data_IF_889613547397
#
_entry.id   IF_889613547397
#
_cell.length_a   1.000
_cell.length_b   1.000
_cell.length_c   1.000
_cell.angle_alpha   90.00
_cell.angle_beta   90.00
_cell.angle_gamma   90.00
#
_symmetry.space_group_name_H-M   'P 1'
#
loop_
_entity.id
_entity.type
_entity.pdbx_description
1 polymer ?
#
# COMPACT_ATOMS: atom_id res chain seq x y z
N UNK A 1 -29.15 37.87 59.05
CA UNK A 1 -28.12 38.39 58.90
C UNK A 1 -27.62 38.02 60.19
N UNK A 2 -26.99 37.14 60.06
CA UNK A 2 -25.93 36.69 61.89
C UNK A 2 -24.36 35.65 61.12
N UNK A 3 -23.11 36.48 62.13
CA UNK A 3 -21.91 36.98 62.05
C UNK A 3 -21.11 35.75 62.32
N UNK A 4 -20.94 34.74 61.77
CA UNK A 4 -20.23 34.12 62.17
C UNK A 4 -18.63 34.42 62.09
N UNK A 5 -17.83 33.92 63.59
CA UNK A 5 -16.61 34.14 63.74
C UNK A 5 -15.24 33.36 63.39
N UNK A 6 -14.62 34.00 62.27
CA UNK A 6 -13.21 33.66 61.94
C UNK A 6 -12.19 32.92 63.30
N UNK A 7 -11.73 31.85 62.81
CA UNK A 7 -10.48 31.28 64.02
C UNK A 7 -9.26 31.15 63.21
N UNK A 8 -8.51 32.15 63.26
CA UNK A 8 -7.32 32.25 63.75
C UNK A 8 -6.68 31.20 64.66
N UNK A 9 -5.34 30.37 64.02
CA UNK A 9 -5.06 29.69 64.88
C UNK A 9 -3.13 30.07 64.36
N UNK A 10 -2.59 30.80 65.21
CA UNK A 10 -1.21 31.05 65.59
C UNK A 10 -0.08 30.09 66.10
N UNK A 11 1.27 29.84 65.39
CA UNK A 11 2.21 29.84 66.32
C UNK A 11 2.68 28.39 66.19
N UNK A 12 4.12 28.19 65.70
CA UNK A 12 4.95 27.90 65.86
C UNK A 12 5.41 27.03 66.43
N UNK A 13 6.56 26.36 65.99
CA UNK A 13 7.77 25.57 66.81
C UNK A 13 8.56 24.56 65.56
N UNK A 14 9.55 25.01 64.85
CA UNK A 14 10.81 25.35 65.03
C UNK A 14 11.14 23.97 65.63
N UNK A 15 11.82 23.23 64.79
CA UNK A 15 13.01 21.98 65.07
C UNK A 15 14.15 22.14 64.09
N UNK A 16 15.42 22.60 64.62
CA UNK A 16 16.67 22.86 64.09
C UNK A 16 17.95 21.89 63.92
N UNK A 17 18.29 22.25 62.83
CA UNK A 17 19.78 21.96 62.47
C UNK A 17 19.97 20.25 62.41
N UNK A 18 19.96 19.12 61.56
CA UNK A 18 21.37 18.90 61.06
C UNK A 18 21.67 18.83 59.83
N UNK A 19 23.01 19.72 59.26
CA UNK A 19 23.92 18.59 59.77
C UNK A 19 25.18 18.01 58.90
N UNK A 20 25.48 18.49 57.70
CA UNK A 20 26.06 17.35 56.16
C UNK A 20 27.48 17.94 56.72
N UNK A 21 28.46 16.88 56.17
CA UNK A 21 29.63 16.87 55.13
C UNK A 21 29.22 16.93 54.16
N UNK A 22 29.43 18.44 53.72
CA UNK A 22 29.67 17.68 52.23
C UNK A 22 30.48 17.32 51.83
N UNK A 23 31.01 16.44 50.87
CA UNK A 23 31.75 15.95 50.24
C UNK A 23 31.78 16.76 49.04
N UNK A 24 33.57 17.32 48.61
CA UNK A 24 34.07 17.83 47.76
C UNK A 24 34.10 16.93 46.72
N UNK A 25 32.89 16.55 45.83
CA UNK A 25 33.67 16.39 44.46
C UNK A 25 34.23 16.93 43.23
N UNK A 26 35.32 16.71 42.86
CA UNK A 26 35.85 17.95 41.84
C UNK A 26 35.28 18.26 40.86
N UNK A 27 35.33 18.92 40.23
CA UNK A 27 34.97 19.85 39.23
C UNK A 27 35.50 19.26 38.09
N UNK A 28 35.02 18.45 36.77
CA UNK A 28 35.87 18.06 35.80
C UNK A 28 35.97 18.58 34.76
N UNK A 29 36.88 19.81 34.81
CA UNK A 29 37.76 21.00 33.84
C UNK A 29 36.83 20.93 32.23
N UNK A 30 36.43 21.69 31.68
CA UNK A 30 35.95 21.53 30.29
C UNK A 30 37.24 21.27 29.65
N UNK A 31 37.84 19.91 28.87
CA UNK A 31 38.30 19.40 27.78
C UNK A 31 37.69 20.33 26.99
N UNK A 32 39.04 21.58 26.48
CA UNK A 32 39.30 21.94 25.51
C UNK A 32 39.43 21.12 24.18
N UNK A 33 38.18 21.66 23.02
CA UNK A 33 38.30 22.02 21.95
C UNK A 33 39.26 20.73 21.18
N UNK A 34 38.06 19.52 20.94
CA UNK A 34 38.83 18.45 19.80
C UNK A 34 38.01 19.46 18.42
N UNK A 35 38.99 19.98 17.30
CA UNK A 35 38.25 20.34 16.18
C UNK A 35 37.71 18.57 15.53
N UNK A 36 36.50 18.58 15.46
CA UNK A 36 36.26 17.72 14.64
C UNK A 36 36.05 18.59 12.55
N UNK A 37 37.13 17.70 12.26
CA UNK A 37 37.26 17.53 10.61
C UNK A 37 36.13 18.04 9.89
N UNK A 38 36.35 18.92 9.29
CA UNK A 38 34.90 18.58 7.99
C UNK A 38 35.10 17.64 7.49
N UNK A 39 34.29 16.83 6.87
CA UNK A 39 34.44 15.76 5.94
C UNK A 39 33.91 16.70 4.42
N UNK A 40 35.01 17.17 4.15
CA UNK A 40 34.69 17.44 2.73
C UNK A 40 34.05 16.48 1.62
N UNK A 41 33.41 16.96 1.20
CA UNK A 41 32.22 15.81 0.24
C UNK A 41 32.88 15.60 -1.03
N UNK A 42 33.79 14.55 -0.99
CA UNK A 42 34.61 14.22 -2.51
C UNK A 42 33.86 13.09 -3.00
N UNK A 43 33.24 13.66 -4.13
CA UNK A 43 33.03 12.99 -5.35
C UNK A 43 33.00 11.51 -5.81
N UNK A 44 31.60 11.15 -5.19
CA UNK A 44 31.63 10.14 -5.18
C UNK A 44 30.05 10.08 -6.51
N UNK A 45 29.87 10.79 -7.19
CA UNK A 45 28.80 10.95 -8.16
C UNK A 45 28.86 10.62 -9.42
N UNK A 46 30.06 10.08 -10.49
CA UNK A 46 30.58 10.17 -11.69
C UNK A 46 30.18 8.14 -12.14
N UNK A 47 29.97 7.43 -11.11
CA UNK A 47 30.47 5.63 -11.74
C UNK A 47 29.30 4.79 -12.13
N UNK A 48 27.78 5.74 -12.02
CA UNK A 48 26.31 5.19 -12.05
C UNK A 48 25.86 5.03 -12.95
N UNK A 49 26.48 6.26 -14.32
CA UNK A 49 25.54 6.46 -15.05
C UNK A 49 26.02 5.27 -16.43
N UNK A 50 27.14 4.79 -16.29
CA UNK A 50 27.68 4.14 -17.34
C UNK A 50 27.43 2.99 -17.95
N UNK A 51 26.32 1.89 -16.87
CA UNK A 51 25.92 1.12 -16.81
C UNK A 51 24.54 0.56 -17.51
N UNK A 52 23.38 1.55 -17.79
CA UNK A 52 22.20 1.35 -18.07
C UNK A 52 22.31 1.52 -20.37
N UNK A 53 23.57 1.35 -20.77
CA UNK A 53 23.68 1.03 -21.87
C UNK A 53 23.40 -0.29 -22.44
N UNK A 54 22.61 -0.69 -22.66
CA UNK A 54 21.64 -1.64 -22.97
C UNK A 54 21.90 -1.54 -24.86
N UNK A 55 22.37 -2.87 -25.36
CA UNK A 55 22.36 -2.99 -26.73
C UNK A 55 21.10 -2.42 -27.75
N UNK A 56 21.64 -1.39 -28.55
CA UNK A 56 21.06 -0.73 -29.74
C UNK A 56 20.52 -1.97 -30.52
N UNK A 57 18.98 -2.66 -30.65
CA UNK A 57 18.50 -3.43 -31.74
C UNK A 57 18.22 -2.58 -32.67
N UNK A 58 18.97 -3.00 -33.48
CA UNK A 58 18.42 -2.30 -34.96
C UNK A 58 17.53 -3.38 -35.13
N UNK A 59 16.30 -2.04 -35.45
CA UNK A 59 15.35 -2.45 -36.06
C UNK A 59 15.22 -2.74 -37.59
N UNK A 60 15.67 -3.41 -38.11
CA UNK A 60 15.62 -3.97 -39.44
C UNK A 60 14.55 -4.11 -40.46
N UNK A 61 14.11 -3.22 -41.31
CA UNK A 61 12.62 -2.95 -41.73
C UNK A 61 12.25 -4.55 -42.42
N UNK A 62 11.14 -4.40 -42.53
CA UNK A 62 10.33 -5.15 -43.72
C UNK A 62 9.27 -6.22 -43.42
N UNK A 63 8.28 -5.86 -43.18
CA UNK A 63 7.20 -6.75 -44.25
C UNK A 63 5.71 -6.50 -44.27
N UNK A 64 5.38 -5.95 -45.19
CA UNK A 64 3.80 -5.42 -45.78
C UNK A 64 2.90 -6.33 -45.49
N UNK A 65 2.14 -6.92 -44.45
CA UNK A 65 1.16 -7.74 -45.21
C UNK A 65 0.19 -7.56 -46.40
N UNK A 66 -0.03 -8.72 -47.20
CA UNK A 66 -0.83 -8.40 -48.50
C UNK A 66 -2.39 -8.19 -48.39
N UNK A 67 -2.66 -7.26 -49.05
CA UNK A 67 -4.08 -7.13 -49.19
C UNK A 67 -4.96 -7.78 -49.23
N UNK A 68 -5.48 -8.86 -48.57
CA UNK A 68 -6.90 -9.88 -48.75
C UNK A 68 -8.23 -9.11 -49.04
N UNK A 69 -8.68 -9.05 -50.31
CA UNK A 69 -9.92 -8.35 -50.10
C UNK A 69 -10.81 -9.90 -50.18
N UNK A 70 -11.90 -9.38 -48.86
CA UNK A 70 -12.57 -10.38 -49.15
C UNK A 70 -13.78 -10.82 -50.04
N UNK A 71 -13.35 -11.82 -50.69
CA UNK A 71 -14.48 -12.78 -51.63
C UNK A 71 -15.85 -12.48 -51.31
N UNK A 72 -17.00 -12.54 -51.53
CA UNK A 72 -18.01 -12.97 -51.45
C UNK A 72 -18.06 -14.27 -52.09
N UNK A 73 -19.00 -15.10 -51.02
CA UNK A 73 -19.21 -16.38 -51.09
C UNK A 73 -20.86 -16.22 -51.59
N UNK A 74 -21.21 -16.34 -52.79
CA UNK A 74 -22.74 -16.47 -53.35
C UNK A 74 -22.93 -17.96 -52.80
N UNK A 75 -24.24 -18.19 -51.51
CA UNK A 75 -24.65 -19.55 -51.54
C UNK A 75 -25.75 -19.63 -52.76
N UNK A 76 -24.91 -20.35 -53.74
CA UNK A 76 -25.71 -21.01 -54.33
C UNK A 76 -26.27 -22.58 -54.24
N UNK A 77 -27.75 -22.81 -54.26
CA UNK A 77 -28.37 -24.15 -53.61
C UNK A 77 -28.20 -25.13 -54.68
N UNK A 78 -28.26 -26.37 -54.52
CA UNK A 78 -28.87 -27.80 -55.00
C UNK A 78 -29.01 -28.91 -53.93
N UNK A 79 -29.73 -29.63 -54.36
CA UNK A 79 -30.78 -30.36 -53.40
C UNK A 79 -29.95 -32.19 -53.63
N UNK A 80 -29.84 -33.22 -53.07
CA UNK A 80 -29.78 -34.41 -53.18
C UNK A 80 -28.90 -35.49 -54.32
N UNK A 81 -28.14 -36.20 -53.34
CA UNK A 81 -28.39 -37.54 -54.24
C UNK A 81 -27.34 -38.82 -53.09
N UNK A 82 -28.32 -39.45 -52.13
CA UNK A 82 -27.82 -40.68 -51.59
C UNK A 82 -26.95 -41.31 -52.39
N UNK A 83 -25.78 -42.25 -51.94
CA UNK A 83 -25.22 -43.27 -52.50
C UNK A 83 -24.53 -43.82 -51.44
N UNK A 84 -24.66 -45.32 -51.33
CA UNK A 84 -23.96 -45.91 -50.36
C UNK A 84 -22.61 -46.48 -51.21
N UNK A 85 -21.27 -46.40 -50.38
CA UNK A 85 -19.77 -46.35 -51.17
C UNK A 85 -19.42 -47.56 -49.93
N UNK A 86 -18.71 -48.99 -50.15
CA UNK A 86 -18.00 -49.84 -48.86
C UNK A 86 -16.83 -49.52 -49.33
N UNK A 87 -15.96 -49.16 -47.82
CA UNK A 87 -15.02 -49.81 -47.62
C UNK A 87 -14.64 -51.00 -47.89
N UNK A 88 -13.14 -51.06 -48.74
CA UNK A 88 -12.35 -51.08 -47.49
C UNK A 88 -10.65 -50.65 -48.15
N UNK A 89 -10.01 -50.46 -46.98
CA UNK A 89 -8.11 -50.76 -46.90
C UNK A 89 -7.50 -49.98 -46.11
N UNK A 90 -7.06 -51.17 -45.19
CA UNK A 90 -6.24 -50.36 -44.01
C UNK A 90 -4.64 -50.52 -44.37
N UNK A 91 -4.57 -49.07 -44.10
CA UNK A 91 -2.93 -48.32 -44.30
C UNK A 91 -2.56 -48.23 -42.92
N UNK A 92 -1.54 -47.97 -42.31
CA UNK A 92 -1.20 -48.32 -40.87
C UNK A 92 -1.42 -46.79 -40.87
N UNK A 93 -1.91 -46.94 -39.21
CA UNK A 93 -2.34 -45.54 -38.99
C UNK A 93 -1.02 -45.01 -37.96
N UNK A 94 -0.21 -44.06 -38.92
CA UNK A 94 0.77 -42.99 -38.32
C UNK A 94 -0.40 -42.41 -37.76
N UNK A 95 -0.30 -42.80 -36.29
CA UNK A 95 -0.59 -41.34 -35.12
C UNK A 95 0.17 -40.26 -35.66
N UNK A 96 0.06 -39.21 -36.37
CA UNK A 96 -0.05 -37.95 -36.36
C UNK A 96 -0.39 -37.79 -34.93
N UNK A 97 0.03 -37.40 -33.89
CA UNK A 97 -0.80 -36.29 -32.76
C UNK A 97 -0.79 -35.24 -33.15
N UNK A 98 -1.64 -34.98 -33.09
CA UNK A 98 -1.80 -33.71 -33.95
C UNK A 98 -1.58 -32.78 -32.67
N UNK A 99 0.28 -31.94 -32.70
CA UNK A 99 1.09 -31.26 -32.19
C UNK A 99 -0.11 -29.90 -32.71
N UNK A 100 -0.78 -29.86 -31.66
CA UNK A 100 -1.69 -28.75 -31.52
C UNK A 100 -0.76 -27.67 -30.64
N UNK A 101 0.10 -27.16 -30.69
CA UNK A 101 1.19 -26.12 -30.40
C UNK A 101 0.02 -24.89 -30.73
N UNK A 102 -1.46 -25.17 -30.28
CA UNK A 102 -2.06 -23.75 -29.63
C UNK A 102 -1.30 -22.71 -29.72
N UNK A 103 -1.11 -22.09 -30.25
CA UNK A 103 0.07 -20.70 -30.21
C UNK A 103 -1.23 -19.82 -29.50
N UNK A 104 -0.68 -19.85 -27.85
CA UNK A 104 -1.34 -19.27 -26.96
C UNK A 104 -1.37 -17.52 -27.18
N UNK A 105 -2.52 -17.63 -27.47
CA UNK A 105 -2.63 -16.00 -27.68
C UNK A 105 -2.20 -15.90 -26.50
N UNK A 106 -1.17 -14.33 -26.88
CA UNK A 106 -0.11 -14.37 -25.51
C UNK A 106 -0.73 -13.57 -24.53
N UNK A 107 -2.35 -13.29 -24.85
CA UNK A 107 -3.18 -13.02 -23.50
C UNK A 107 -4.70 -13.56 -23.51
N UNK A 108 -5.05 -15.06 -22.65
CA UNK A 108 -6.10 -15.08 -22.81
C UNK A 108 -7.11 -14.82 -21.02
N UNK A 109 -8.10 -13.55 -21.60
CA UNK A 109 -8.65 -12.64 -20.17
C UNK A 109 -9.22 -13.99 -20.10
N UNK A 110 -9.65 -14.93 -18.78
CA UNK A 110 -10.98 -15.57 -18.86
C UNK A 110 -12.13 -14.29 -18.13
N UNK A 111 -13.40 -15.04 -18.46
CA UNK A 111 -14.65 -14.98 -18.38
C UNK A 111 -14.52 -14.23 -16.94
N UNK A 112 -15.48 -12.77 -16.86
CA UNK A 112 -15.90 -12.71 -15.56
C UNK A 112 -16.94 -13.63 -14.86
N UNK A 113 -16.15 -14.02 -13.12
CA UNK A 113 -17.06 -14.94 -12.97
C UNK A 113 -18.32 -14.15 -11.99
N UNK A 114 -19.50 -14.64 -12.42
CA UNK A 114 -20.43 -14.12 -11.83
C UNK A 114 -20.99 -14.72 -10.17
N UNK A 115 -20.16 -15.33 -9.55
CA UNK A 115 -20.10 -15.86 -8.16
C UNK A 115 -19.16 -15.18 -7.58
N UNK A 116 -18.19 -15.02 -6.32
CA UNK A 116 -17.06 -14.81 -5.65
C UNK A 116 -16.43 -16.23 -5.36
N UNK A 117 -15.70 -16.91 -6.43
CA UNK A 117 -14.86 -18.31 -6.28
C UNK A 117 -14.40 -18.29 -4.92
N UNK A 118 -14.11 -19.87 -4.62
CA UNK A 118 -13.40 -19.83 -3.37
C UNK A 118 -11.82 -19.61 -3.07
N UNK A 119 -11.08 -19.44 -4.82
CA UNK A 119 -10.05 -18.99 -5.28
C UNK A 119 -9.90 -17.76 -5.17
N UNK A 120 -10.82 -16.68 -5.40
CA UNK A 120 -10.77 -15.41 -5.37
C UNK A 120 -10.93 -14.92 -3.84
N UNK A 121 -11.20 -15.88 -2.83
CA UNK A 121 -11.51 -15.52 -1.29
C UNK A 121 -10.14 -15.66 -0.87
N UNK A 122 -9.43 -16.88 -1.32
CA UNK A 122 -8.18 -17.24 -1.18
C UNK A 122 -7.68 -16.56 -1.17
N UNK A 123 -7.29 -15.60 -2.09
CA UNK A 123 -6.35 -14.87 -2.81
C UNK A 123 -6.47 -13.45 -1.98
N UNK A 124 -7.71 -13.51 -1.55
CA UNK A 124 -7.66 -11.92 -1.24
C UNK A 124 -7.60 -11.87 0.72
N UNK A 125 -7.77 -12.34 0.64
CA UNK A 125 -7.68 -13.13 2.80
C UNK A 125 -5.99 -12.90 2.26
N UNK A 126 -5.44 -13.83 1.58
CA UNK A 126 -4.03 -13.88 1.79
C UNK A 126 -3.18 -12.35 1.44
N UNK A 127 -3.77 -11.95 0.42
CA UNK A 127 -3.24 -10.67 0.20
C UNK A 127 -3.37 -9.78 1.33
N UNK A 128 -4.49 -9.90 1.96
CA UNK A 128 -4.74 -8.93 3.18
C UNK A 128 -3.78 -9.15 4.55
N UNK A 129 -4.06 -10.64 4.65
CA UNK A 129 -3.01 -11.09 5.58
C UNK A 129 -1.56 -10.69 5.60
N UNK A 130 -0.97 -11.40 4.65
CA UNK A 130 1.16 -10.72 4.26
C UNK A 130 0.27 -9.11 4.08
N UNK A 131 -0.17 -8.55 3.39
CA UNK A 131 -0.39 -6.86 3.79
C UNK A 131 -0.17 -6.57 5.24
N UNK A 132 -1.22 -6.74 6.52
CA UNK A 132 -1.50 -6.86 7.50
C UNK A 132 -0.46 -7.34 8.47
N UNK A 133 0.31 -8.02 7.80
CA UNK A 133 1.51 -8.39 8.40
C UNK A 133 3.16 -7.58 8.38
N UNK A 134 3.05 -7.69 6.83
CA UNK A 134 3.97 -6.48 6.23
C UNK A 134 4.02 -5.11 7.13
N UNK A 135 3.30 -4.33 7.20
CA UNK A 135 2.42 -3.03 7.54
C UNK A 135 2.49 -3.08 9.26
N UNK A 136 2.12 -3.81 9.76
CA UNK A 136 2.07 -3.70 11.09
C UNK A 136 3.28 -3.80 11.78
N UNK A 137 4.58 -5.20 11.13
CA UNK A 137 5.52 -4.95 11.65
C UNK A 137 6.71 -3.92 11.16
N UNK A 138 6.68 -3.22 10.48
CA UNK A 138 7.12 -2.02 9.75
C UNK A 138 7.02 -0.42 10.63
N UNK A 139 6.01 -0.69 10.93
CA UNK A 139 5.33 0.53 11.60
C UNK A 139 5.53 -0.01 13.47
N UNK A 140 5.37 -0.97 13.67
CA UNK A 140 6.24 -1.34 14.88
C UNK A 140 7.44 -1.18 15.48
N UNK A 141 8.32 -1.46 14.47
CA UNK A 141 9.72 -1.12 14.04
C UNK A 141 9.99 -0.38 14.07
N UNK A 142 9.61 1.08 13.34
CA UNK A 142 9.42 2.29 13.38
C UNK A 142 9.27 2.77 14.63
N UNK A 143 8.37 2.36 15.04
CA UNK A 143 7.71 2.89 16.90
C UNK A 143 8.50 2.79 17.37
N UNK A 144 8.86 1.36 17.38
CA UNK A 144 10.24 0.73 18.35
C UNK A 144 11.49 1.57 18.53
N UNK A 145 12.02 2.21 17.36
CA UNK A 145 13.26 2.55 16.62
C UNK A 145 12.83 4.15 17.38
N UNK A 146 12.04 4.49 16.56
CA UNK A 146 11.63 5.93 17.24
C UNK A 146 11.16 6.26 19.46
N UNK A 147 10.79 5.40 19.58
CA UNK A 147 10.01 5.42 20.89
C UNK A 147 11.04 4.65 21.92
N UNK A 148 11.54 3.50 21.16
CA UNK A 148 12.54 2.55 22.43
C UNK A 148 13.60 3.24 23.02
N UNK A 149 14.26 4.47 22.34
CA UNK A 149 15.61 4.74 22.64
C UNK A 149 15.11 6.29 23.09
N UNK A 150 13.70 6.76 23.53
CA UNK A 150 14.57 8.11 24.79
C UNK A 150 14.78 7.77 25.57
N UNK A 151 14.99 8.84 26.58
CA UNK A 151 15.57 8.30 27.80
C UNK A 151 14.42 8.14 28.55
N UNK A 152 13.27 7.38 29.22
CA UNK A 152 12.36 7.67 29.84
C UNK A 152 11.26 8.92 29.61
N UNK A 153 11.63 9.74 29.01
CA UNK A 153 10.33 11.17 28.86
C UNK A 153 9.29 10.31 28.06
N UNK A 154 7.93 10.93 28.44
CA UNK A 154 6.87 10.08 28.40
C UNK A 154 6.52 10.78 27.14
N UNK A 155 5.78 9.95 26.37
CA UNK A 155 5.13 9.92 25.07
C UNK A 155 3.98 10.76 25.01
N UNK A 156 3.88 12.27 24.32
CA UNK A 156 3.21 12.99 24.52
C UNK A 156 1.90 13.14 23.07
N UNK A 157 0.71 13.05 23.34
CA UNK A 157 -0.20 12.90 21.91
C UNK A 157 -0.03 13.66 20.94
N UNK A 158 -0.15 15.35 21.55
CA UNK A 158 -0.30 16.34 20.81
C UNK A 158 1.03 17.54 20.64
N UNK A 159 1.67 17.24 21.90
CA UNK A 159 2.80 18.32 22.04
C UNK A 159 4.26 17.87 21.25
N UNK A 160 4.88 18.51 20.39
CA UNK A 160 6.05 18.66 19.81
C UNK A 160 7.02 18.24 20.70
N UNK A 161 8.48 17.46 20.14
CA UNK A 161 9.04 17.52 18.88
C UNK A 161 8.25 16.80 17.71
N UNK A 162 7.70 14.82 18.72
CA UNK A 162 7.14 14.51 17.91
C UNK A 162 5.84 13.71 18.44
N UNK A 163 4.73 14.31 17.70
CA UNK A 163 3.27 14.07 18.86
C UNK A 163 2.63 13.29 17.58
N UNK A 164 2.68 11.95 19.07
CA UNK A 164 2.21 10.81 18.69
C UNK A 164 0.46 10.79 17.40
N UNK A 165 -0.05 11.81 17.47
CA UNK A 165 -1.38 11.66 17.07
C UNK A 165 -0.75 12.75 15.23
N UNK A 166 -0.03 13.15 15.31
CA UNK A 166 0.82 13.58 14.14
C UNK A 166 1.67 12.90 13.06
N UNK A 167 1.91 11.81 13.66
CA UNK A 167 3.18 10.61 13.29
C UNK A 167 2.05 9.51 13.07
N UNK A 168 0.54 9.31 13.87
CA UNK A 168 0.34 7.96 13.18
C UNK A 168 -0.87 9.05 11.64
N UNK A 169 -1.21 10.13 11.59
CA UNK A 169 -1.96 10.44 11.00
C UNK A 169 -0.86 10.47 9.58
N UNK A 170 0.31 11.32 10.04
CA UNK A 170 1.66 10.36 8.45
C UNK A 170 1.64 9.13 8.23
N UNK A 171 1.73 8.53 9.24
CA UNK A 171 1.59 6.49 8.83
C UNK A 171 0.20 6.03 7.45
N UNK A 172 -0.76 6.96 8.36
CA UNK A 172 -2.02 6.42 7.72
C UNK A 172 -1.64 6.86 6.13
N UNK A 173 -1.58 8.06 6.19
CA UNK A 173 -1.32 8.42 4.89
C UNK A 173 -0.55 8.17 3.68
N UNK A 174 1.07 7.86 4.35
CA UNK A 174 1.86 7.02 3.91
C UNK A 174 1.53 5.13 3.60
N UNK A 175 1.16 4.90 4.67
CA UNK A 175 0.95 3.39 4.33
C UNK A 175 -0.26 2.88 2.93
N UNK A 176 -1.22 3.49 3.21
CA UNK A 176 -1.95 4.05 2.02
C UNK A 176 -1.52 3.71 0.75
N UNK A 177 -0.83 4.84 0.70
CA UNK A 177 -0.11 4.61 -0.69
C UNK A 177 1.14 3.39 -1.14
N UNK A 178 1.58 3.41 -0.05
CA UNK A 178 2.44 1.95 -0.24
C UNK A 178 1.96 0.87 -0.42
N UNK A 179 1.12 0.93 0.03
CA UNK A 179 -0.14 -0.14 -0.20
C UNK A 179 -0.62 -0.68 -1.45
N UNK A 180 -0.93 0.80 -1.93
CA UNK A 180 -1.67 1.12 -3.31
C UNK A 180 -1.06 0.03 -4.41
N UNK A 181 -0.16 0.62 -4.55
CA UNK A 181 0.87 1.00 -6.45
C UNK A 181 1.61 -0.34 -5.87
N UNK A 182 1.77 -1.37 -4.79
CA UNK A 182 2.24 -2.72 -5.12
C UNK A 182 0.90 -3.40 -5.38
N UNK A 183 -0.12 -3.46 -4.78
CA UNK A 183 -1.43 -4.28 -5.24
C UNK A 183 -1.53 -4.44 -6.15
N UNK A 184 -1.79 -3.17 -6.58
CA UNK A 184 -1.82 -2.46 -8.03
C UNK A 184 -1.47 -3.36 -9.15
N UNK A 185 0.26 -3.45 -9.13
CA UNK A 185 1.54 -4.12 -9.97
C UNK A 185 1.36 -5.63 -9.68
N UNK A 186 0.33 -6.24 -8.29
CA UNK A 186 0.55 -7.65 -8.43
C UNK A 186 -1.05 -8.23 -8.79
N UNK A 187 -2.03 -7.29 -9.02
CA UNK A 187 -3.15 -7.61 -9.49
C UNK A 187 -2.72 -7.82 -10.86
N UNK A 188 -2.55 -6.44 -11.27
CA UNK A 188 -2.61 -6.18 -12.65
C UNK A 188 -1.33 -7.40 -13.83
N UNK A 189 -0.32 -8.00 -13.10
CA UNK A 189 0.65 -9.01 -13.01
C UNK A 189 0.10 -10.45 -13.07
N UNK A 190 -1.24 -10.63 -11.76
CA UNK A 190 -1.63 -12.06 -12.03
C UNK A 190 -3.28 -12.02 -13.23
N UNK A 191 -3.70 -10.86 -13.60
CA UNK A 191 -4.91 -10.46 -14.37
C UNK A 191 -3.57 -10.53 -16.07
N UNK A 192 -2.52 -10.54 -15.98
CA UNK A 192 -2.10 -10.56 -17.17
C UNK A 192 -1.81 -11.93 -17.31
N UNK A 193 -1.20 -12.77 -16.41
CA UNK A 193 -0.89 -13.71 -16.17
C UNK A 193 -2.27 -14.86 -16.56
N UNK A 194 -3.40 -14.41 -16.25
CA UNK A 194 -4.40 -15.29 -16.81
C UNK A 194 -4.81 -15.98 -15.32
N UNK A 195 -4.12 -16.14 -14.17
CA UNK A 195 -4.32 -16.88 -13.45
C UNK A 195 -5.51 -16.51 -12.34
N UNK A 196 -5.92 -15.50 -12.17
CA UNK A 196 -7.17 -14.63 -11.29
C UNK A 196 -8.38 -14.37 -12.24
N UNK A 197 -9.40 -15.04 -12.32
CA UNK A 197 -10.56 -14.43 -13.08
C UNK A 197 -11.27 -12.63 -12.24
N UNK A 198 -11.32 -12.04 -12.98
CA UNK A 198 -12.03 -10.73 -12.79
C UNK A 198 -13.00 -11.02 -11.90
N UNK A 199 -13.51 -10.25 -10.67
CA UNK A 199 -14.68 -10.30 -9.99
C UNK A 199 -15.84 -9.57 -10.85
N UNK A 200 -16.97 -10.26 -11.27
CA UNK A 200 -17.99 -9.54 -12.29
C UNK A 200 -19.10 -9.93 -11.74
N UNK A 201 -19.52 -10.07 -10.36
CA UNK A 201 -20.59 -9.77 -9.80
C UNK A 201 -20.96 -8.68 -9.33
N UNK A 202 -20.16 -7.57 -9.12
CA UNK A 202 -20.83 -6.23 -8.84
C UNK A 202 -21.10 -5.40 -10.13
N UNK A 203 -22.95 -5.20 -9.93
CA UNK A 203 -23.67 -4.42 -10.72
C UNK A 203 -22.74 -3.17 -11.30
N UNK A 204 -22.73 -2.88 -12.53
CA UNK A 204 -21.79 -1.47 -12.74
C UNK A 204 -22.61 -0.15 -12.29
N UNK A 205 -21.56 0.67 -11.70
CA UNK A 205 -22.11 1.80 -11.02
C UNK A 205 -22.74 3.00 -12.54
N UNK A 206 -24.12 3.13 -11.99
CA UNK A 206 -24.62 4.34 -12.34
C UNK A 206 -24.27 5.57 -12.61
N UNK A 207 -23.20 5.67 -11.42
CA UNK A 207 -23.07 7.03 -11.19
C UNK A 207 -21.48 7.13 -12.16
N UNK A 208 -21.70 8.12 -12.85
CA UNK A 208 -20.07 8.75 -13.51
C UNK A 208 -18.76 8.61 -12.74
N UNK A 209 -18.56 9.26 -11.55
CA UNK A 209 -17.69 9.59 -10.20
C UNK A 209 -17.11 8.21 -10.15
N UNK A 210 -17.72 7.54 -9.86
CA UNK A 210 -17.78 5.59 -8.89
C UNK A 210 -17.21 4.95 -9.76
N UNK A 211 -18.10 5.29 -11.50
CA UNK A 211 -17.71 4.43 -12.53
C UNK A 211 -15.71 4.46 -12.82
N UNK A 212 -15.74 6.10 -12.94
CA UNK A 212 -14.48 6.46 -12.86
C UNK A 212 -13.20 5.84 -11.95
N UNK A 213 -14.12 5.84 -10.72
CA UNK A 213 -12.94 5.10 -9.41
C UNK A 213 -12.63 3.65 -9.64
N UNK A 214 -13.78 2.85 -9.93
CA UNK A 214 -13.92 1.64 -9.99
C UNK A 214 -13.05 1.17 -11.32
N UNK A 215 -12.33 1.79 -11.96
CA UNK A 215 -11.28 1.49 -13.37
C UNK A 215 -12.55 1.39 -15.19
N UNK A 216 -14.01 1.45 -14.61
CA UNK A 216 -14.93 0.92 -15.47
C UNK A 216 -14.82 1.88 -16.84
N UNK A 217 -14.44 3.07 -16.61
CA UNK A 217 -14.13 4.01 -17.90
C UNK A 217 -13.08 3.62 -18.56
N UNK A 218 -12.92 2.53 -19.20
CA UNK A 218 -11.55 2.06 -19.91
C UNK A 218 -11.82 3.09 -21.31
N UNK A 219 -11.08 3.90 -21.14
CA UNK A 219 -11.11 3.95 -23.05
C UNK A 219 -11.06 2.94 -23.63
N UNK A 220 -11.61 3.11 -24.94
CA UNK A 220 -11.46 1.46 -25.89
C UNK A 220 -9.50 1.53 -26.35
N UNK A 221 -9.07 0.64 -26.35
CA UNK A 221 -7.57 0.72 -26.38
C UNK A 221 -7.36 1.07 -27.86
N UNK A 222 -6.54 2.22 -28.23
CA UNK A 222 -6.10 2.59 -29.10
C UNK A 222 -5.43 1.98 -29.16
N UNK A 223 -4.54 0.63 -30.31
CA UNK A 223 -3.80 0.21 -30.31
C UNK A 223 -2.51 0.85 -30.55
N UNK A 224 -2.07 2.27 -30.38
CA UNK A 224 -1.01 3.27 -30.45
C UNK A 224 0.29 3.00 -29.67
N UNK A 225 1.22 3.20 -29.96
CA UNK A 225 2.22 2.94 -28.74
C UNK A 225 2.03 3.81 -27.64
N UNK A 226 2.28 3.23 -26.14
CA UNK A 226 2.25 3.95 -24.93
C UNK A 226 2.94 5.10 -25.02
N UNK A 227 2.81 5.99 -24.89
CA UNK A 227 3.52 7.52 -24.73
C UNK A 227 3.39 7.77 -23.26
N UNK A 228 4.37 8.38 -22.92
CA UNK A 228 4.71 8.94 -21.66
C UNK A 228 3.29 10.01 -20.89
N UNK A 229 2.48 10.47 -21.83
CA UNK A 229 1.46 10.91 -21.16
C UNK A 229 0.52 10.28 -20.67
N UNK A 230 0.33 9.36 -21.36
CA UNK A 230 -0.71 8.34 -21.05
C UNK A 230 -0.60 7.64 -19.88
N UNK A 231 0.96 7.18 -19.79
CA UNK A 231 1.61 6.91 -18.63
C UNK A 231 1.38 8.33 -17.52
N UNK A 232 1.78 8.96 -17.53
CA UNK A 232 1.37 10.45 -16.75
C UNK A 232 -0.42 10.19 -16.18
N UNK A 233 -0.75 10.34 -17.35
CA UNK A 233 -2.71 10.42 -16.76
C UNK A 233 -3.05 9.07 -16.14
N UNK A 234 -2.31 8.00 -16.36
CA UNK A 234 -2.73 6.75 -15.62
C UNK A 234 -2.39 6.81 -14.06
N UNK A 235 -0.81 7.34 -13.93
CA UNK A 235 -0.16 7.17 -12.73
C UNK A 235 -1.24 8.52 -11.65
N UNK A 236 -1.51 10.03 -12.30
CA UNK A 236 -2.18 10.84 -11.90
C UNK A 236 -3.66 10.73 -11.53
N UNK A 237 -4.41 9.32 -12.25
CA UNK A 237 -5.69 8.63 -12.43
C UNK A 237 -5.46 8.30 -11.28
N UNK A 238 -4.38 7.17 -11.05
CA UNK A 238 -4.23 6.24 -9.33
C UNK A 238 -3.60 7.11 -8.38
N UNK A 239 -3.09 8.18 -8.51
CA UNK A 239 -2.80 8.83 -6.96
C UNK A 239 -3.87 9.78 -7.14
N UNK A 240 -4.95 10.41 -7.76
CA UNK A 240 -6.05 10.88 -7.40
C UNK A 240 -7.23 9.56 -6.26
N UNK A 241 -7.43 8.62 -6.80
CA UNK A 241 -8.25 7.39 -6.36
C UNK A 241 -7.56 7.43 -4.82
N UNK A 242 -6.19 6.84 -4.82
CA UNK A 242 -5.50 6.57 -3.60
C UNK A 242 -5.59 8.05 -2.62
N UNK A 243 -6.06 8.94 -3.05
CA UNK A 243 -5.88 9.92 -2.30
C UNK A 243 -7.53 10.31 -1.66
N UNK A 244 -8.04 9.98 -2.67
CA UNK A 244 -9.63 10.31 -1.96
C UNK A 244 -9.88 8.79 -1.29
N UNK A 245 -9.62 7.62 -1.34
CA UNK A 245 -9.53 6.88 -0.50
C UNK A 245 -8.87 7.45 0.82
N UNK A 246 -7.75 7.50 0.88
CA UNK A 246 -6.72 8.22 1.68
C UNK A 246 -7.41 9.37 3.23
N UNK A 247 -8.18 10.25 2.36
CA UNK A 247 -8.76 11.05 2.87
C UNK A 247 -10.03 10.18 3.38
N UNK A 248 -10.67 9.51 3.35
CA UNK A 248 -11.93 8.83 3.70
C UNK A 248 -11.40 8.07 4.80
N UNK A 249 -10.35 6.95 4.69
CA UNK A 249 -9.29 6.18 5.53
C UNK A 249 -8.68 7.02 6.46
N UNK A 250 -7.91 8.41 6.74
CA UNK A 250 -8.03 8.81 7.63
C UNK A 250 -9.06 9.76 7.99
N UNK A 251 -10.16 10.43 7.72
CA UNK A 251 -11.12 10.53 8.79
C UNK A 251 -12.04 9.57 9.56
N UNK A 252 -12.18 8.42 9.11
CA UNK A 252 -12.98 7.30 9.46
C UNK A 252 -11.75 6.64 10.65
N UNK A 253 -10.51 6.60 10.28
CA UNK A 253 -9.60 5.81 11.21
C UNK A 253 -8.58 6.58 12.13
N UNK A 254 -8.63 7.94 12.35
CA UNK A 254 -7.50 8.72 12.65
C UNK A 254 -8.46 9.06 14.13
N UNK A 255 -9.84 9.89 13.77
CA UNK A 255 -10.38 10.49 14.83
C UNK A 255 -10.78 9.19 16.07
N UNK A 256 -11.46 7.97 15.63
CA UNK A 256 -11.54 7.05 16.90
C UNK A 256 -10.40 6.52 17.08
N UNK A 257 -8.94 6.34 16.69
CA UNK A 257 -8.17 6.08 16.83
C UNK A 257 -7.47 6.94 18.27
N UNK A 258 -7.59 8.15 17.65
CA UNK A 258 -7.25 9.48 19.12
C UNK A 258 -8.28 9.63 20.37
N UNK A 259 -9.46 9.32 19.87
CA UNK A 259 -10.59 8.89 21.38
C UNK A 259 -10.27 7.68 22.24
N UNK A 260 -9.43 6.81 21.13
CA UNK A 260 -9.19 5.70 22.15
C UNK A 260 -8.09 5.92 23.04
N UNK A 261 -6.65 6.47 22.64
CA UNK A 261 -6.09 7.05 22.97
C UNK A 261 -6.33 7.63 24.14
N UNK A 262 -6.76 8.75 23.85
CA UNK A 262 -7.67 9.19 24.94
C UNK A 262 -7.63 9.03 26.07
N UNK A 263 -8.54 7.84 25.88
CA UNK A 263 -9.09 6.89 26.52
C UNK A 263 -8.54 6.54 27.57
N UNK A 264 -7.64 5.18 27.08
CA UNK A 264 -6.50 4.68 27.74
C UNK A 264 -5.07 5.81 28.04
N UNK A 265 -5.20 7.03 28.27
CA UNK A 265 -4.14 7.52 28.55
C UNK A 265 -3.76 7.45 30.14
N UNK A 266 -2.46 7.51 30.24
CA UNK A 266 -2.10 7.11 32.01
C UNK A 266 -1.91 8.34 32.88
N UNK A 267 -1.87 9.01 32.15
CA UNK A 267 -2.08 10.75 33.03
C UNK A 267 -2.39 11.66 31.65
N UNK A 268 -2.97 12.87 32.81
CA UNK A 268 -2.92 14.08 32.27
C UNK A 268 -1.47 15.00 32.20
N UNK A 269 -0.54 15.23 31.32
CA UNK A 269 0.52 15.86 31.76
C UNK A 269 0.01 17.47 31.37
N UNK A 270 -0.50 18.00 32.24
CA UNK A 270 -0.89 19.79 31.89
C UNK A 270 -2.24 19.79 31.36
N UNK A 271 -1.78 19.93 29.72
CA UNK A 271 -2.44 20.41 28.87
C UNK A 271 -2.88 19.32 27.76
N UNK A 272 -1.96 17.47 28.01
CA UNK A 272 -1.71 16.78 26.83
C UNK A 272 -2.24 15.70 27.74
N UNK A 273 -2.23 14.75 26.75
CA UNK A 273 -2.19 13.11 26.97
C UNK A 273 -0.75 12.49 26.84
N UNK A 274 -0.56 12.04 28.49
CA UNK A 274 0.91 11.21 28.19
C UNK A 274 0.86 9.65 28.17
N UNK A 275 1.61 9.00 27.64
CA UNK A 275 2.08 7.55 28.00
C UNK A 275 2.91 7.20 28.08
N UNK A 276 3.33 6.32 28.57
CA UNK A 276 4.78 5.48 28.77
C UNK A 276 5.22 4.87 27.48
N UNK A 277 6.72 5.08 27.27
CA UNK A 277 7.38 4.92 26.14
C UNK A 277 7.52 3.93 25.37
N UNK A 278 7.37 2.86 26.75
CA UNK A 278 7.14 1.44 25.88
C UNK A 278 5.71 1.08 25.99
N UNK A 279 5.85 -0.07 24.90
CA UNK A 279 4.49 -0.71 24.49
C UNK A 279 3.46 0.17 23.92
N UNK A 280 2.71 1.47 24.50
CA UNK A 280 2.08 1.93 24.18
C UNK A 280 1.78 2.73 22.32
N UNK A 281 3.05 3.51 22.37
CA UNK A 281 3.20 4.04 20.59
C UNK A 281 2.98 2.71 19.80
N UNK A 282 4.22 1.74 20.51
CA UNK A 282 4.59 0.90 19.44
C UNK A 282 3.21 -0.79 18.90
N UNK A 283 2.26 -0.76 20.08
CA UNK A 283 1.15 -1.59 19.65
C UNK A 283 0.06 -0.52 19.08
N UNK A 284 0.11 0.46 19.41
CA UNK A 284 -0.92 1.60 18.44
C UNK A 284 -0.79 1.40 16.97
N UNK A 285 0.70 1.95 16.90
CA UNK A 285 1.51 1.73 15.42
C UNK A 285 0.72 0.57 14.87
N UNK A 286 1.05 -0.46 15.45
CA UNK A 286 0.57 -2.06 15.19
C UNK A 286 -0.43 -2.06 14.75
N UNK A 287 -1.06 -1.78 15.27
CA UNK A 287 -3.19 -1.99 15.47
C UNK A 287 -3.86 -1.40 14.45
N UNK A 288 -2.96 0.07 14.34
CA UNK A 288 -3.82 1.11 13.39
C UNK A 288 -2.93 0.47 11.82
N UNK A 289 -2.08 0.34 11.72
CA UNK A 289 -1.29 -0.33 10.54
C UNK A 289 -2.09 -1.12 10.22
N UNK A 290 -1.85 -2.40 10.67
CA UNK A 290 -2.88 -3.59 10.66
C UNK A 290 -4.22 -3.19 9.98
N UNK A 291 -4.76 -2.28 11.09
CA UNK A 291 -6.76 -2.08 10.76
C UNK A 291 -6.48 -1.40 9.29
N UNK A 292 -5.60 -0.32 8.79
CA UNK A 292 -5.13 0.45 8.36
C UNK A 292 -5.13 -0.55 6.25
N UNK A 293 -4.21 -1.79 6.95
CA UNK A 293 -3.83 -2.21 5.71
C UNK A 293 -5.17 -3.35 5.25
N UNK A 294 -5.86 -3.97 6.75
CA UNK A 294 -7.20 -4.62 6.32
C UNK A 294 -8.19 -3.99 5.51
N UNK A 295 -8.52 -2.60 5.77
CA UNK A 295 -9.19 -1.87 4.83
C UNK A 295 -8.83 -1.80 3.69
N UNK A 296 -7.54 -1.56 3.33
CA UNK A 296 -6.95 -1.07 2.15
C UNK A 296 -6.73 -2.29 1.24
N UNK A 297 -6.37 -3.24 1.82
CA UNK A 297 -6.02 -4.52 0.88
C UNK A 297 -7.36 -5.24 -0.26
N UNK A 298 -8.27 -5.88 0.53
CA UNK A 298 -9.52 -6.49 -0.22
C UNK A 298 -9.93 -5.06 -1.26
N UNK A 299 -9.81 -3.86 -0.80
CA UNK A 299 -10.67 -2.74 -1.56
C UNK A 299 -9.72 -2.64 -3.03
N UNK A 300 -8.91 -2.70 -2.56
CA UNK A 300 -7.34 -2.36 -3.94
C UNK A 300 -7.43 -3.83 -4.79
N UNK A 301 -7.54 -5.09 -4.34
CA UNK A 301 -7.24 -6.10 -4.73
C UNK A 301 -8.72 -6.88 -5.67
N UNK A 302 -10.20 -6.32 -4.94
CA UNK A 302 -11.16 -6.42 -6.11
C UNK A 302 -11.75 -5.97 -7.66
N UNK A 303 -10.65 -4.93 -7.39
CA UNK A 303 -10.93 -3.76 -8.56
C UNK A 303 -9.89 -3.67 -8.96
#
# INVERSE_FOLDING_TARGET
MAKLPSPQNPELSAEKTSGAPRKNTPRPEPSQSAQSEEPKPQAAAASVADSLRGPEIDVEAAVTPPSVSPTLIDEESTPGIRGPVPFPNAAPATVVFPVHSARRSPYTFLKPSTHLTTRQCFILLYTAMVSIMSTALLNFGIASAMYGFSNDDPVHLFVFPIPLAGDSAITILIQLFLTWFPTLFLVNKYLQAGEIEPIGFLPEPWWCPLRWFMFLDRCPERHGRVTAALVMRFILSQLLRVLIFTILAYAILWAPSIGVLMAVADARCDWDWCFQPRWTPQVYKLIISAVTALLAAPTFTAF
#
